data_IF_324813000880
#
_entry.id   IF_324813000880
#
_cell.length_a   1.000
_cell.length_b   1.000
_cell.length_c   1.000
_cell.angle_alpha   90.00
_cell.angle_beta   90.00
_cell.angle_gamma   90.00
#
_symmetry.space_group_name_H-M   'P 1'
#
loop_
_entity.id
_entity.type
_entity.pdbx_description
1 polymer ?
#
# COMPACT_ATOMS: atom_id res chain seq x y z
N UNK A 1 -24.98 -13.43 -4.39
CA UNK A 1 -23.56 -12.91 -4.18
C UNK A 1 -22.73 -12.66 -4.99
N UNK A 2 -22.21 -13.03 -6.20
CA UNK A 2 -21.02 -12.76 -6.72
C UNK A 2 -21.19 -11.07 -7.73
N UNK A 3 -22.61 -10.73 -7.80
CA UNK A 3 -22.94 -9.62 -8.25
C UNK A 3 -22.88 -8.34 -6.65
N UNK A 4 -22.64 -8.88 -5.79
CA UNK A 4 -22.98 -7.60 -5.11
C UNK A 4 -21.26 -7.37 -4.55
N UNK A 5 -20.69 -8.00 -4.86
CA UNK A 5 -19.28 -8.38 -4.60
C UNK A 5 -18.43 -7.17 -6.00
N UNK A 6 -18.83 -7.37 -6.94
CA UNK A 6 -18.76 -6.85 -8.33
C UNK A 6 -19.06 -5.34 -7.69
N UNK A 7 -20.50 -5.07 -7.15
CA UNK A 7 -20.78 -3.81 -6.88
C UNK A 7 -20.31 -2.98 -6.04
N UNK A 8 -19.49 -3.25 -4.92
CA UNK A 8 -18.75 -3.27 -3.77
C UNK A 8 -17.26 -2.84 -4.42
N UNK A 9 -16.88 -3.61 -5.71
CA UNK A 9 -16.02 -3.07 -6.01
C UNK A 9 -15.84 -2.07 -6.94
N UNK A 10 -16.89 -1.91 -8.11
CA UNK A 10 -17.20 -0.55 -8.55
C UNK A 10 -17.16 0.68 -7.84
N UNK A 11 -17.83 0.39 -6.54
CA UNK A 11 -18.36 1.47 -5.86
C UNK A 11 -16.75 2.26 -5.07
N UNK A 12 -16.37 1.22 -4.67
CA UNK A 12 -15.16 1.44 -3.66
C UNK A 12 -14.21 2.09 -5.02
N UNK A 13 -13.91 1.27 -5.99
CA UNK A 13 -13.12 1.83 -7.09
C UNK A 13 -13.59 2.91 -7.63
N UNK A 14 -14.57 3.89 -7.59
CA UNK A 14 -14.91 5.38 -7.90
C UNK A 14 -14.74 6.30 -6.70
N UNK A 15 -14.74 5.94 -5.70
CA UNK A 15 -13.81 6.16 -4.30
C UNK A 15 -12.61 6.77 -4.27
N UNK A 16 -12.09 5.79 -4.71
CA UNK A 16 -10.43 5.43 -4.52
C UNK A 16 -10.19 6.85 -5.82
N UNK A 17 -10.89 6.78 -6.65
CA UNK A 17 -10.70 7.81 -8.05
C UNK A 17 -11.08 9.60 -7.45
N UNK A 18 -12.48 9.24 -6.58
CA UNK A 18 -12.80 10.50 -5.90
C UNK A 18 -11.95 11.04 -4.92
N UNK A 19 -10.95 10.52 -4.39
CA UNK A 19 -10.17 10.74 -3.23
C UNK A 19 -8.61 10.47 -4.23
N UNK A 20 -8.73 10.82 -5.24
CA UNK A 20 -7.25 10.90 -6.07
C UNK A 20 -6.09 11.36 -5.30
N UNK A 21 -6.61 13.12 -4.83
CA UNK A 21 -5.33 13.38 -4.08
C UNK A 21 -4.95 12.60 -2.85
N UNK A 22 -5.97 11.93 -2.43
CA UNK A 22 -5.43 10.87 -1.32
C UNK A 22 -4.77 9.65 -1.51
N UNK A 23 -4.91 9.27 -2.52
CA UNK A 23 -3.96 8.04 -3.21
C UNK A 23 -2.69 8.57 -3.63
N UNK A 24 -2.57 9.52 -4.30
CA UNK A 24 -0.97 10.17 -4.31
C UNK A 24 -0.57 10.21 -3.19
N UNK A 25 -0.78 11.21 -2.41
CA UNK A 25 -0.74 11.21 -0.86
C UNK A 25 0.23 10.22 -0.06
N UNK A 26 -0.66 8.94 -0.68
CA UNK A 26 -0.20 7.60 0.24
C UNK A 26 0.99 6.76 -0.81
N UNK A 27 0.53 7.14 -1.90
CA UNK A 27 1.84 6.96 -2.85
C UNK A 27 3.28 7.74 -2.37
N UNK A 28 2.98 8.54 -2.38
CA UNK A 28 4.57 9.55 -2.05
C UNK A 28 5.36 9.39 -0.54
N UNK A 29 3.52 8.93 0.08
CA UNK A 29 4.51 8.57 1.78
C UNK A 29 5.50 7.43 1.91
N UNK A 30 4.52 6.53 0.79
CA UNK A 30 5.01 5.21 0.85
C UNK A 30 6.70 4.69 0.12
N UNK A 31 6.60 5.75 -0.85
CA UNK A 31 7.59 5.87 -2.17
C UNK A 31 8.74 6.41 -1.20
N UNK A 32 8.48 7.59 -0.55
CA UNK A 32 9.57 8.32 -0.17
C UNK A 32 10.72 8.20 1.19
N UNK A 33 10.09 7.26 2.34
CA UNK A 33 10.75 6.48 3.20
C UNK A 33 12.28 5.66 2.36
N UNK A 34 11.72 4.37 1.69
CA UNK A 34 12.56 3.77 1.19
C UNK A 34 13.37 4.25 0.19
N UNK A 35 13.10 5.21 -0.99
CA UNK A 35 13.94 5.84 -1.43
C UNK A 35 15.39 6.68 -0.49
N UNK A 36 14.85 7.26 0.86
CA UNK A 36 15.90 8.06 1.18
C UNK A 36 16.61 7.26 2.27
N UNK A 37 16.36 6.11 2.28
CA UNK A 37 17.15 5.02 3.07
C UNK A 37 17.98 4.35 1.93
N UNK A 38 17.87 4.43 0.78
CA UNK A 38 18.11 3.55 -0.10
C UNK A 38 19.65 4.35 -0.77
N UNK A 39 19.15 5.68 -0.80
CA UNK A 39 20.15 7.08 -1.02
C UNK A 39 21.43 6.69 -0.24
N UNK A 40 21.02 7.57 1.48
CA UNK A 40 21.48 7.29 2.03
C UNK A 40 22.60 5.94 2.22
N UNK A 41 22.17 4.39 2.53
CA UNK A 41 23.48 3.44 2.60
C UNK A 41 23.92 3.29 1.52
N UNK A 42 23.36 3.69 0.28
CA UNK A 42 23.88 3.13 -1.20
C UNK A 42 25.32 4.46 -1.31
N UNK A 43 25.29 5.51 -0.95
CA UNK A 43 26.24 6.92 -0.63
C UNK A 43 27.21 6.23 0.69
N UNK A 44 26.89 5.53 1.35
CA UNK A 44 27.76 5.10 2.67
C UNK A 44 28.72 3.83 2.57
N UNK A 45 28.54 3.46 1.68
CA UNK A 45 28.89 1.87 1.21
C UNK A 45 29.67 2.39 0.07
N UNK A 46 29.49 3.50 -0.96
CA UNK A 46 30.19 3.57 -1.91
C UNK A 46 31.63 4.29 -1.26
N UNK A 47 31.47 4.77 -0.47
CA UNK A 47 32.36 5.59 0.54
C UNK A 47 33.32 4.90 1.07
N UNK A 48 32.64 3.97 1.65
CA UNK A 48 33.65 3.20 2.32
C UNK A 48 34.00 1.36 1.92
N UNK A 49 33.34 1.22 0.81
CA UNK A 49 33.57 -0.28 0.21
C UNK A 49 32.43 -0.94 0.20
N UNK A 50 32.47 -0.84 1.98
CA UNK A 50 31.22 -2.02 2.42
C UNK A 50 30.59 -1.53 3.45
N UNK A 51 29.69 -1.49 4.20
CA UNK A 51 29.04 -1.14 5.55
C UNK A 51 28.84 -2.39 5.91
N UNK A 52 29.55 -3.05 6.78
CA UNK A 52 29.74 -4.28 7.45
C UNK A 52 29.56 -5.45 6.50
N UNK A 53 29.98 -5.28 5.81
CA UNK A 53 29.85 -6.60 4.98
C UNK A 53 29.11 -6.64 3.44
N UNK A 54 27.95 -5.89 4.04
CA UNK A 54 27.28 -4.91 2.76
C UNK A 54 27.55 -4.47 1.88
N UNK A 55 27.26 -4.46 0.47
CA UNK A 55 27.83 -3.41 -0.40
C UNK A 55 26.55 -2.73 -0.99
N UNK A 56 26.40 -1.61 -1.87
CA UNK A 56 25.75 -1.01 -2.02
C UNK A 56 24.81 -1.57 -2.68
N UNK A 57 25.14 -2.48 -3.55
CA UNK A 57 23.61 -3.52 -4.39
C UNK A 57 23.01 -4.35 -3.23
N UNK A 58 23.95 -4.66 -2.30
CA UNK A 58 22.56 -5.36 -1.69
C UNK A 58 21.29 -4.29 -0.81
N UNK A 59 22.17 -3.83 -0.79
CA UNK A 59 21.17 -2.43 0.56
C UNK A 59 20.30 -1.74 -0.99
N UNK A 60 20.39 -2.00 -2.09
CA UNK A 60 19.26 -1.42 -3.62
C UNK A 60 18.38 -2.58 -2.98
N UNK A 61 19.24 -3.72 -3.64
CA UNK A 61 18.30 -5.12 -3.76
C UNK A 61 16.97 -5.32 -2.35
N UNK A 62 17.92 -4.77 -0.81
CA UNK A 62 17.00 -4.91 0.72
C UNK A 62 15.94 -3.86 0.00
N UNK A 63 16.07 -2.67 -0.08
CA UNK A 63 15.17 -1.64 -0.04
C UNK A 63 14.12 -1.40 -0.79
N UNK A 64 14.59 -2.11 -2.46
CA UNK A 64 13.86 -2.33 -3.39
C UNK A 64 12.73 -3.45 -3.35
N UNK A 65 13.29 -4.15 -2.33
CA UNK A 65 12.44 -5.72 -2.01
C UNK A 65 11.51 -5.05 -0.79
N UNK A 66 12.15 -4.70 0.00
CA UNK A 66 11.26 -4.02 1.22
C UNK A 66 10.04 -3.09 0.51
N UNK A 67 9.77 -2.44 -0.53
CA UNK A 67 8.75 -1.10 -1.04
C UNK A 67 7.96 -2.06 -1.43
N UNK A 68 8.14 -3.19 -1.63
CA UNK A 68 7.12 -4.22 -2.64
C UNK A 68 6.40 -5.20 -1.21
N UNK A 69 7.48 -5.55 -0.29
CA UNK A 69 7.17 -6.23 0.97
C UNK A 69 6.08 -5.05 1.97
N UNK A 70 6.76 -4.37 1.99
CA UNK A 70 5.95 -3.01 2.66
C UNK A 70 4.09 -2.91 2.11
N UNK A 71 4.11 -2.84 0.82
CA UNK A 71 3.07 -2.57 0.21
C UNK A 71 1.79 -3.32 0.33
N UNK A 72 2.70 -4.51 0.28
CA UNK A 72 1.47 -6.04 0.19
C UNK A 72 1.10 -6.16 1.98
N UNK A 73 1.98 -6.07 2.47
CA UNK A 73 1.90 -5.85 4.38
C UNK A 73 1.32 -5.06 4.97
N UNK A 74 1.04 -3.75 4.11
CA UNK A 74 -0.10 -2.31 4.27
C UNK A 74 -1.57 -2.76 4.76
N UNK A 75 -1.94 -2.85 5.81
CA UNK A 75 -3.30 -2.81 6.08
C UNK A 75 -3.87 -2.00 6.98
N UNK A 76 -5.15 -1.82 6.54
CA UNK A 76 -5.98 -0.30 7.46
C UNK A 76 -7.78 -0.89 7.86
N UNK A 77 -7.50 -2.34 7.65
CA UNK A 77 -9.35 -2.84 7.43
C UNK A 77 -9.15 -2.46 8.94
N UNK A 78 -8.30 -2.78 9.95
CA UNK A 78 -9.12 -3.10 11.53
C UNK A 78 -9.01 -1.54 11.72
N UNK A 79 -8.60 -0.37 11.51
CA UNK A 79 -8.35 1.21 11.88
C UNK A 79 -10.34 1.33 11.53
N UNK A 80 -10.14 0.68 9.88
CA UNK A 80 -11.54 1.30 9.35
C UNK A 80 -12.74 0.65 10.44
N UNK A 81 -12.59 -0.91 10.47
CA UNK A 81 -13.50 -1.38 11.66
C UNK A 81 -13.37 -1.08 12.96
N UNK A 82 -12.67 -0.11 13.67
CA UNK A 82 -12.65 0.41 15.09
C UNK A 82 -13.09 1.76 14.98
N UNK A 83 -13.01 2.13 13.54
CA UNK A 83 -14.01 3.59 13.80
C UNK A 83 -15.76 2.92 13.62
N UNK A 84 -16.01 2.17 12.97
CA UNK A 84 -16.88 1.69 12.38
C UNK A 84 -17.58 1.18 13.91
N UNK A 85 -17.54 0.78 14.88
CA UNK A 85 -17.22 0.17 16.38
C UNK A 85 -17.66 1.40 17.08
N UNK A 86 -16.70 2.57 17.07
CA UNK A 86 -16.49 4.29 17.82
C UNK A 86 -17.81 4.54 17.56
N UNK A 87 -18.09 4.68 16.30
CA UNK A 87 -19.77 5.52 15.39
C UNK A 87 -21.31 4.44 15.15
N UNK A 88 -20.89 3.66 16.14
CA UNK A 88 -22.04 2.31 15.73
C UNK A 88 -22.47 2.31 14.79
N UNK A 89 -21.77 2.91 13.39
CA UNK A 89 -22.43 2.08 12.22
C UNK A 89 -22.39 0.44 12.12
N UNK A 90 -21.67 0.19 12.27
CA UNK A 90 -21.46 -1.60 12.56
C UNK A 90 -22.79 -1.92 12.78
N UNK A 91 -23.41 -1.77 13.44
CA UNK A 91 -24.68 -2.48 14.05
C UNK A 91 -25.97 -2.31 12.82
N UNK A 92 -25.65 -1.52 12.19
CA UNK A 92 -26.34 -1.78 10.56
C UNK A 92 -26.23 -2.06 9.73
N UNK A 93 -24.73 -2.80 9.25
CA UNK A 93 -24.25 -3.35 8.63
C UNK A 93 -24.33 -4.95 9.18
N UNK A 94 -23.98 -5.12 10.43
CA UNK A 94 -24.68 -6.82 10.68
C UNK A 94 -25.61 -7.18 10.72
N UNK A 95 -26.76 -6.56 10.25
CA UNK A 95 -28.51 -6.63 9.40
C UNK A 95 -27.90 -6.74 8.31
N UNK A 96 -27.34 -6.87 7.54
CA UNK A 96 -27.13 -7.25 5.97
C UNK A 96 -26.65 -8.54 5.80
N UNK A 97 -27.18 -9.58 5.06
CA UNK A 97 -27.11 -10.65 4.89
C UNK A 97 -25.65 -11.04 4.23
N UNK A 98 -24.51 -10.09 4.72
CA UNK A 98 -23.26 -10.24 4.08
C UNK A 98 -22.33 -10.00 5.40
N UNK A 99 -21.37 -10.43 5.43
CA UNK A 99 -19.92 -10.89 6.74
C UNK A 99 -19.75 -8.87 6.98
N UNK A 100 -19.81 -8.12 7.22
CA UNK A 100 -19.21 -6.86 7.61
C UNK A 100 -17.76 -6.32 7.43
N UNK A 101 -16.66 -7.37 7.63
CA UNK A 101 -15.68 -7.23 7.16
C UNK A 101 -15.54 -7.06 5.82
N UNK A 102 -16.10 -8.27 4.65
CA UNK A 102 -16.21 -8.51 3.25
C UNK A 102 -17.31 -7.33 2.58
N UNK A 103 -17.29 -6.17 3.37
CA UNK A 103 -18.19 -5.03 2.87
C UNK A 103 -17.02 -4.13 2.41
N UNK A 104 -17.34 -2.88 2.19
CA UNK A 104 -16.30 -2.12 2.05
C UNK A 104 -15.11 -1.88 3.07
N UNK A 105 -15.10 -2.59 4.18
CA UNK A 105 -13.45 -2.48 5.12
C UNK A 105 -13.02 -3.05 4.12
N UNK A 106 -12.80 -4.38 4.22
CA UNK A 106 -11.79 -5.13 2.84
C UNK A 106 -11.81 -4.79 1.41
N UNK A 107 -12.75 -4.74 0.94
CA UNK A 107 -12.91 -4.05 -0.61
C UNK A 107 -12.52 -3.08 -0.77
N UNK A 108 -12.27 -1.72 0.10
CA UNK A 108 -11.56 -0.08 -0.11
C UNK A 108 -10.12 -0.61 -0.13
N UNK A 109 -10.05 -1.61 1.31
CA UNK A 109 -8.10 -1.50 1.19
C UNK A 109 -7.74 -2.41 -0.29
N UNK A 110 -8.54 -3.53 -0.39
CA UNK A 110 -8.11 -4.26 -1.74
C UNK A 110 -7.91 -3.11 -2.98
N UNK A 111 -8.98 -2.21 -3.28
CA UNK A 111 -9.14 -1.47 -3.89
C UNK A 111 -7.89 -0.43 -4.14
N UNK A 112 -8.00 -0.09 -3.01
CA UNK A 112 -6.14 1.09 -3.15
C UNK A 112 -5.37 0.67 -3.11
N UNK A 113 -4.85 -1.06 -2.73
CA UNK A 113 -3.42 -1.80 -3.25
C UNK A 113 -3.83 -1.99 -4.63
N UNK A 114 -5.13 -2.30 -5.17
CA UNK A 114 -5.01 -2.65 -6.44
C UNK A 114 -4.08 -1.19 -7.91
N UNK A 115 -4.75 0.19 -7.06
CA UNK A 115 -4.46 1.10 -7.93
C UNK A 115 -3.14 1.63 -7.02
N UNK A 116 -2.76 1.47 -6.08
CA UNK A 116 -1.44 1.88 -5.80
C UNK A 116 -0.17 0.85 -6.82
N UNK A 117 -0.68 -0.37 -6.22
CA UNK A 117 0.03 -1.18 -7.50
C UNK A 117 0.15 -1.02 -8.66
N UNK A 118 -0.57 -0.98 -9.48
CA UNK A 118 -0.63 -0.47 -10.95
C UNK A 118 0.32 0.89 -11.07
N UNK A 119 0.58 1.70 -10.07
CA UNK A 119 1.30 2.87 -10.25
C UNK A 119 2.66 2.37 -9.25
N UNK A 120 2.89 1.65 -8.45
CA UNK A 120 3.84 1.04 -8.20
C UNK A 120 5.04 0.54 -9.14
N UNK A 121 4.16 -0.47 -9.27
CA UNK A 121 4.89 -1.32 -10.21
C UNK A 121 5.83 -0.97 -11.53
N UNK A 122 5.39 -0.13 -12.14
CA UNK A 122 5.83 0.83 -13.46
C UNK A 122 7.47 1.74 -12.42
N UNK A 123 7.19 2.26 -11.23
CA UNK A 123 8.40 2.68 -10.98
C UNK A 123 9.56 1.70 -9.52
N UNK A 124 8.84 0.61 -9.61
CA UNK A 124 10.02 -0.17 -9.18
C UNK A 124 10.77 -0.85 -10.29
N UNK A 125 10.09 -0.79 -11.36
CA UNK A 125 10.96 -1.37 -12.17
C UNK A 125 11.84 -0.41 -12.85
N UNK A 126 11.58 1.05 -13.10
CA UNK A 126 12.20 1.67 -13.51
C UNK A 126 13.62 1.81 -11.94
N UNK A 127 12.93 2.04 -10.93
CA UNK A 127 14.29 1.89 -9.84
C UNK A 127 15.63 0.80 -9.93
N UNK A 128 14.58 -0.43 -10.50
CA UNK A 128 15.48 -1.41 -10.35
C UNK A 128 16.21 -1.43 -11.67
N UNK A 129 15.96 -0.84 -12.76
CA UNK A 129 17.29 -0.77 -14.19
C UNK A 129 18.24 0.64 -14.40
N UNK A 130 17.73 1.72 -12.78
CA UNK A 130 18.87 2.78 -12.75
C UNK A 130 19.62 2.51 -11.71
N UNK A 131 19.28 1.36 -10.57
CA UNK A 131 20.23 0.83 -9.76
C UNK A 131 21.16 -0.14 -9.93
#
# INVERSE_FOLDING_TARGET
MLRIYQRLWQVNWAEQWQYRANLLMYLLYWLVSPMVYLAVWTTVANSQGSVSGLTANDFATYYLTLLIVDNLTADITIYLLAYKIQDGTLAGELLKPIHPILTNVLVNNVAFKALTLIVLIPVWLILVILV
#
